data_IF_691354644719
#
_entry.id   IF_691354644719
#
_cell.length_a   1.000
_cell.length_b   1.000
_cell.length_c   1.000
_cell.angle_alpha   90.00
_cell.angle_beta   90.00
_cell.angle_gamma   90.00
#
_symmetry.space_group_name_H-M   'P 1'
#
loop_
_entity.id
_entity.type
_entity.pdbx_description
1 polymer ?
#
# COMPACT_ATOMS: atom_id res chain seq x y z
N UNK A 1 -7.78 -8.59 10.02
CA UNK A 1 -8.32 -7.40 10.54
C UNK A 1 -9.18 -6.25 9.94
N UNK A 2 -10.25 -5.64 10.44
CA UNK A 2 -11.09 -4.98 9.92
C UNK A 2 -11.49 -3.85 10.90
N UNK A 3 -11.87 -2.80 9.82
CA UNK A 3 -12.18 -1.71 11.03
C UNK A 3 -14.00 -0.92 10.29
N UNK A 4 -15.10 -0.92 11.42
CA UNK A 4 -16.26 -0.54 11.09
C UNK A 4 -16.33 0.55 11.84
N UNK A 5 -17.72 1.04 11.65
CA UNK A 5 -18.60 2.55 11.92
C UNK A 5 -19.70 1.76 12.77
N UNK A 6 -19.65 1.91 14.23
CA UNK A 6 -20.85 1.45 14.52
C UNK A 6 -22.09 2.29 13.88
N UNK A 7 -23.13 2.13 14.85
CA UNK A 7 -24.16 2.44 14.77
C UNK A 7 -24.26 3.86 15.48
N UNK A 8 -24.96 5.03 15.73
CA UNK A 8 -24.45 6.41 16.60
C UNK A 8 -25.70 6.21 17.53
N UNK A 9 -26.87 5.03 17.46
CA UNK A 9 -27.94 5.08 18.48
C UNK A 9 -27.91 4.03 19.58
N UNK A 10 -26.52 3.55 19.09
CA UNK A 10 -25.98 2.35 20.84
C UNK A 10 -25.50 2.70 21.58
N UNK A 11 -25.80 2.80 22.73
CA UNK A 11 -25.49 3.64 23.96
C UNK A 11 -23.79 2.57 23.64
N UNK A 12 -22.41 3.68 24.59
CA UNK A 12 -21.59 3.03 25.01
C UNK A 12 -20.95 1.59 26.08
N UNK A 13 -22.71 2.27 26.83
CA UNK A 13 -22.71 0.87 27.90
C UNK A 13 -23.18 -0.57 27.42
N UNK A 14 -23.60 -0.38 25.88
CA UNK A 14 -24.57 -2.07 25.08
C UNK A 14 -23.35 -2.51 24.37
N UNK A 15 -22.56 -1.85 24.28
CA UNK A 15 -21.50 -2.06 23.46
C UNK A 15 -20.37 -2.44 24.18
N UNK A 16 -20.11 -2.19 25.41
CA UNK A 16 -18.96 -2.26 27.12
C UNK A 16 -19.34 -4.07 27.16
N UNK A 17 -21.14 -4.03 27.22
CA UNK A 17 -21.23 -5.28 27.86
C UNK A 17 -21.57 -6.15 27.45
N UNK A 18 -21.69 -5.85 25.67
CA UNK A 18 -21.64 -6.84 24.87
C UNK A 18 -20.12 -7.29 24.24
N UNK A 19 -19.01 -6.52 24.72
CA UNK A 19 -17.81 -7.36 24.01
C UNK A 19 -17.01 -8.01 25.71
N UNK A 20 -17.71 -7.84 26.96
CA UNK A 20 -17.40 -8.63 28.04
C UNK A 20 -17.95 -10.40 27.99
N UNK A 21 -18.85 -10.68 26.69
CA UNK A 21 -19.72 -11.93 26.74
C UNK A 21 -18.83 -12.48 25.87
N UNK A 22 -18.05 -12.38 25.03
CA UNK A 22 -17.67 -12.95 23.84
C UNK A 22 -16.19 -12.93 23.18
N UNK A 23 -16.04 -13.77 23.43
CA UNK A 23 -13.96 -14.52 22.71
C UNK A 23 -13.95 -13.58 21.36
N UNK A 24 -13.37 -12.91 21.75
CA UNK A 24 -13.03 -12.17 20.21
C UNK A 24 -12.43 -12.85 18.73
N UNK A 25 -12.27 -13.75 18.27
CA UNK A 25 -11.95 -14.53 17.14
C UNK A 25 -12.30 -14.69 15.66
N UNK A 26 -11.75 -13.71 14.86
CA UNK A 26 -12.77 -13.95 13.56
C UNK A 26 -11.39 -14.94 12.76
N UNK A 27 -12.05 -15.77 12.28
CA UNK A 27 -11.66 -16.52 11.45
C UNK A 27 -11.71 -16.34 10.23
N UNK A 28 -10.71 -17.12 9.05
CA UNK A 28 -10.55 -16.79 7.82
C UNK A 28 -11.83 -17.85 7.25
N UNK A 29 -13.03 -17.19 6.70
CA UNK A 29 -13.78 -18.27 6.03
C UNK A 29 -14.00 -18.74 4.02
N UNK A 30 -13.85 -20.28 4.35
CA UNK A 30 -13.68 -20.79 2.87
C UNK A 30 -14.94 -20.36 1.99
N UNK A 31 -15.96 -19.59 2.17
CA UNK A 31 -16.85 -19.56 2.24
C UNK A 31 -17.60 -18.14 2.36
N UNK A 32 -18.00 -17.58 0.85
CA UNK A 32 -18.38 -15.63 1.22
C UNK A 32 -19.70 -16.02 1.54
N UNK A 33 -20.75 -16.11 1.81
CA UNK A 33 -22.24 -16.67 2.47
C UNK A 33 -22.65 -15.02 3.01
N UNK A 34 -21.48 -14.24 3.62
CA UNK A 34 -22.19 -13.36 4.59
C UNK A 34 -21.39 -11.92 3.78
N UNK A 35 -22.44 -10.78 3.37
CA UNK A 35 -22.57 -9.75 3.17
C UNK A 35 -20.81 -8.80 3.57
N UNK A 36 -19.77 -8.38 2.60
CA UNK A 36 -20.16 -8.09 1.18
C UNK A 36 -18.34 -9.48 0.69
N UNK A 37 -18.73 -10.17 0.82
CA UNK A 37 -17.51 -11.22 0.31
C UNK A 37 -16.37 -10.86 1.04
N UNK A 38 -16.04 -10.92 2.30
CA UNK A 38 -14.83 -10.15 2.61
C UNK A 38 -13.55 -11.79 3.30
N UNK A 39 -14.16 -12.87 3.43
CA UNK A 39 -13.53 -13.88 3.70
C UNK A 39 -12.84 -14.15 4.75
N UNK A 40 -13.98 -13.59 5.93
CA UNK A 40 -13.79 -13.62 7.56
C UNK A 40 -15.02 -14.05 7.87
N UNK A 41 -14.79 -14.59 8.87
CA UNK A 41 -15.99 -15.17 9.56
C UNK A 41 -16.62 -13.88 10.26
N UNK A 42 -17.63 -13.51 10.41
CA UNK A 42 -18.41 -12.07 11.16
C UNK A 42 -18.94 -12.32 12.16
N UNK A 43 -18.36 -13.95 12.94
CA UNK A 43 -19.06 -13.68 14.57
C UNK A 43 -18.76 -12.44 15.69
N UNK A 44 -18.19 -11.93 15.28
CA UNK A 44 -17.67 -10.53 16.48
C UNK A 44 -18.69 -9.42 16.03
N UNK A 45 -19.38 -9.53 15.33
CA UNK A 45 -20.32 -8.54 14.51
C UNK A 45 -21.89 -8.72 15.12
N UNK A 46 -22.08 -7.60 15.63
CA UNK A 46 -23.20 -6.88 16.61
C UNK A 46 -24.42 -7.63 16.11
N UNK A 47 -25.80 -8.10 16.41
CA UNK A 47 -26.97 -9.03 16.43
C UNK A 47 -27.30 -8.38 14.64
N UNK A 48 -27.37 -7.55 14.12
CA UNK A 48 -28.21 -7.16 13.18
C UNK A 48 -26.92 -6.43 12.28
N UNK A 49 -27.56 -7.23 11.04
CA UNK A 49 -26.54 -6.24 9.31
C UNK A 49 -26.60 -5.43 9.38
N UNK A 50 -27.27 -4.67 9.65
CA UNK A 50 -27.90 -2.98 9.57
C UNK A 50 -27.11 -2.27 10.43
N UNK A 51 -26.58 -2.66 11.41
CA UNK A 51 -25.93 -1.67 12.24
C UNK A 51 -24.47 -1.53 12.61
N UNK A 52 -23.68 -2.12 11.52
CA UNK A 52 -22.81 -1.63 11.11
C UNK A 52 -21.96 -1.18 9.06
N UNK A 53 -21.17 -0.72 9.32
CA UNK A 53 -20.43 -0.07 7.90
C UNK A 53 -19.28 -0.77 7.93
N UNK A 54 -18.62 -1.29 7.17
CA UNK A 54 -17.24 -1.28 6.74
C UNK A 54 -16.44 -0.43 6.44
N UNK A 55 -15.10 -0.36 6.78
CA UNK A 55 -14.39 0.73 6.67
C UNK A 55 -13.11 0.23 6.27
N UNK A 56 -12.62 -0.44 6.48
CA UNK A 56 -11.33 -1.34 6.12
C UNK A 56 -11.30 -2.89 6.89
N UNK A 57 -10.86 -3.47 5.72
CA UNK A 57 -10.25 -5.05 5.78
C UNK A 57 -9.17 -5.26 5.12
N UNK A 58 -8.35 -6.20 6.57
CA UNK A 58 -6.88 -6.12 6.11
C UNK A 58 -6.86 -7.46 6.19
N UNK A 59 -5.80 -8.20 4.89
CA UNK A 59 -5.38 -9.79 4.79
C UNK A 59 -3.83 -9.39 5.28
N UNK A 60 -3.73 -10.72 5.64
CA UNK A 60 -2.94 -11.35 6.03
C UNK A 60 -2.18 -12.98 5.50
N UNK A 61 -0.73 -13.38 5.57
CA UNK A 61 -0.25 -14.86 5.34
C UNK A 61 -0.34 -14.80 3.42
N UNK A 62 -1.14 -14.98 2.95
CA UNK A 62 -1.76 -15.51 1.91
C UNK A 62 -2.37 -14.72 1.13
N UNK A 63 -2.97 -15.52 -0.13
CA UNK A 63 -3.45 -14.20 -1.11
C UNK A 63 -4.75 -14.91 -1.27
N UNK A 64 -5.29 -15.99 -0.66
CA UNK A 64 -6.81 -17.05 -1.32
C UNK A 64 -7.78 -15.91 -1.10
N UNK A 65 -7.51 -14.60 -0.45
CA UNK A 65 -8.77 -13.66 -0.46
C UNK A 65 -8.76 -12.94 -2.07
N UNK A 66 -7.61 -13.16 -3.30
CA UNK A 66 -7.77 -12.72 -3.93
C UNK A 66 -9.15 -13.39 -5.19
N UNK A 67 -9.57 -14.76 -4.58
CA UNK A 67 -10.41 -15.72 -5.58
C UNK A 67 -11.50 -15.37 -4.57
N UNK A 68 -12.13 -14.16 -4.22
CA UNK A 68 -13.27 -13.28 -3.66
C UNK A 68 -14.05 -12.61 -4.82
N UNK A 69 -15.04 -13.86 -4.77
CA UNK A 69 -15.76 -12.80 -6.06
C UNK A 69 -16.43 -11.71 -6.20
N UNK A 70 -15.93 -11.05 -7.43
CA UNK A 70 -15.75 -9.52 -7.34
C UNK A 70 -14.34 -8.68 -7.29
N UNK A 71 -13.30 -9.54 -6.86
CA UNK A 71 -12.37 -8.79 -6.34
C UNK A 71 -11.09 -8.58 -7.92
N UNK A 72 -11.95 -8.71 -8.53
CA UNK A 72 -10.67 -8.83 -9.90
C UNK A 72 -9.93 -9.42 -10.20
N UNK A 73 -9.37 -10.81 -9.23
CA UNK A 73 -8.54 -11.47 -9.42
C UNK A 73 -7.03 -11.21 -10.35
N UNK A 74 -8.17 -11.35 -11.15
CA UNK A 74 -7.01 -11.77 -12.96
C UNK A 74 -6.28 -10.32 -13.24
N UNK A 75 -6.59 -9.19 -13.01
CA UNK A 75 -5.79 -7.77 -12.89
C UNK A 75 -4.87 -7.59 -11.64
N UNK A 76 -5.38 -8.34 -10.52
CA UNK A 76 -4.78 -8.02 -9.01
C UNK A 76 -3.62 -8.95 -8.74
N UNK A 77 -3.40 -10.43 -9.49
CA UNK A 77 -2.84 -11.19 -9.07
C UNK A 77 -1.08 -10.83 -9.71
N UNK A 78 -0.35 -11.29 -8.91
CA UNK A 78 1.34 -11.18 -9.26
C UNK A 78 1.54 -11.31 -10.71
N UNK A 79 2.48 -10.59 -11.08
CA UNK A 79 3.30 -10.45 -12.39
C UNK A 79 4.23 -10.40 -12.59
N UNK A 80 4.97 -10.98 -12.92
CA UNK A 80 6.66 -10.31 -13.05
C UNK A 80 6.93 -9.80 -13.87
N UNK A 81 7.90 -8.23 -13.80
CA UNK A 81 8.84 -7.82 -14.43
C UNK A 81 10.14 -7.98 -14.40
N UNK A 82 10.55 -7.62 -16.09
CA UNK A 82 11.90 -8.20 -16.22
C UNK A 82 12.76 -6.83 -15.53
N UNK A 83 14.06 -7.22 -15.04
CA UNK A 83 14.72 -6.00 -14.10
C UNK A 83 14.14 -5.49 -12.35
N UNK A 84 13.01 -6.01 -12.22
CA UNK A 84 12.68 -5.97 -11.08
C UNK A 84 12.69 -6.98 -10.04
N UNK A 85 12.07 -6.71 -8.35
CA UNK A 85 12.09 -7.78 -7.72
C UNK A 85 10.96 -8.91 -8.03
N UNK A 86 11.46 -9.99 -7.69
CA UNK A 86 10.62 -11.58 -7.77
C UNK A 86 9.77 -11.42 -6.49
N UNK A 87 8.81 -11.67 -6.71
CA UNK A 87 7.59 -12.52 -5.38
C UNK A 87 8.17 -13.80 -4.61
N UNK A 88 8.09 -13.57 -3.81
CA UNK A 88 8.71 -15.27 -2.84
C UNK A 88 7.23 -15.71 -2.36
N UNK A 89 7.37 -16.98 -2.85
CA UNK A 89 5.78 -17.92 -2.50
C UNK A 89 5.39 -17.57 -1.26
N UNK A 90 5.88 -17.06 -0.33
CA UNK A 90 5.16 -17.35 1.12
C UNK A 90 5.14 -15.65 1.80
N UNK A 91 4.23 -15.21 2.28
CA UNK A 91 4.06 -14.21 2.86
C UNK A 91 3.36 -13.97 4.37
N UNK A 92 3.94 -15.34 5.14
CA UNK A 92 3.58 -15.40 6.16
C UNK A 92 3.57 -14.33 6.95
N UNK A 93 2.87 -13.94 7.88
CA UNK A 93 3.39 -12.60 8.85
C UNK A 93 2.67 -11.07 7.86
N UNK A 94 3.29 -10.95 7.09
CA UNK A 94 3.16 -10.29 6.12
C UNK A 94 1.00 -9.08 5.86
N UNK A 95 1.10 -8.13 5.92
CA UNK A 95 -0.13 -7.55 5.38
C UNK A 95 -0.23 -7.73 3.47
N UNK A 96 -1.14 -8.71 3.06
CA UNK A 96 -0.97 -9.30 1.98
C UNK A 96 -2.13 -8.37 1.02
N UNK A 97 -3.17 -7.83 1.70
CA UNK A 97 -4.06 -6.95 1.02
C UNK A 97 -4.80 -6.04 2.18
N UNK A 98 -5.73 -5.04 0.93
CA UNK A 98 -6.61 -4.18 1.91
C UNK A 98 -7.33 -3.69 1.33
N UNK A 99 -8.48 -3.40 1.75
CA UNK A 99 -10.03 -3.28 1.11
C UNK A 99 -10.20 -1.84 2.23
N UNK A 100 -10.17 -0.89 1.39
CA UNK A 100 -11.55 0.38 1.70
C UNK A 100 -12.64 0.81 1.18
N UNK A 101 -13.57 0.67 2.29
CA UNK A 101 -14.49 0.95 1.69
C UNK A 101 -15.51 2.29 0.99
N UNK A 102 -15.79 2.48 0.19
CA UNK A 102 -16.37 4.38 0.25
C UNK A 102 -17.43 4.34 0.76
N UNK A 103 -17.30 5.56 1.78
CA UNK A 103 -18.34 6.08 2.64
C UNK A 103 -19.52 6.28 1.85
N UNK A 104 -19.61 6.86 1.11
CA UNK A 104 -20.64 7.36 0.61
C UNK A 104 -21.75 5.98 -0.48
N UNK A 105 -21.15 5.09 -0.81
CA UNK A 105 -21.38 3.75 -1.60
C UNK A 105 -20.97 2.71 -0.75
N UNK A 106 -22.11 1.89 -0.41
CA UNK A 106 -21.04 0.76 0.21
C UNK A 106 -20.80 -0.55 -0.77
N UNK A 107 -21.36 -0.81 -1.38
CA UNK A 107 -20.94 -1.51 -2.34
C UNK A 107 -19.49 -1.03 -3.63
N UNK A 108 -18.81 -0.24 -3.16
CA UNK A 108 -17.84 0.09 -3.87
C UNK A 108 -16.35 -0.10 -2.62
N UNK A 109 -15.13 -0.22 -3.57
CA UNK A 109 -14.28 -0.46 -2.33
C UNK A 109 -12.57 -0.16 -3.07
N UNK A 110 -11.76 0.32 -3.12
CA UNK A 110 -10.85 0.26 -3.57
C UNK A 110 -9.98 -1.62 -2.76
N UNK A 111 -8.67 -1.44 -3.18
CA UNK A 111 -8.26 -3.08 -3.34
C UNK A 111 -6.99 -2.93 -3.46
N UNK A 112 -6.18 -2.88 -2.20
CA UNK A 112 -4.79 -2.99 -2.90
C UNK A 112 -4.17 -4.61 -2.08
N UNK A 113 -3.28 -4.95 -3.42
CA UNK A 113 -2.49 -6.01 -2.88
C UNK A 113 -0.97 -5.98 -3.07
N UNK A 114 -0.55 -6.43 -2.33
CA UNK A 114 0.81 -6.00 -1.88
C UNK A 114 1.74 -7.49 -2.05
N UNK A 115 3.01 -7.75 -3.08
CA UNK A 115 3.91 -8.64 -2.67
C UNK A 115 5.44 -8.47 -2.78
N UNK A 116 5.72 -9.75 -1.88
CA UNK A 116 7.09 -8.91 -0.97
C UNK A 116 7.85 -10.47 -1.48
N UNK A 117 9.50 -9.93 -1.50
CA UNK A 117 10.53 -10.95 -1.73
C UNK A 117 11.19 -11.69 -0.30
N UNK A 118 11.76 -12.20 -0.71
CA UNK A 118 11.83 -13.12 0.96
C UNK A 118 12.69 -12.73 1.92
N UNK A 119 12.90 -11.19 1.45
CA UNK A 119 13.04 -10.86 2.61
C UNK A 119 12.00 -9.54 3.48
N UNK A 120 11.04 -9.60 2.89
CA UNK A 120 10.12 -9.23 3.32
C UNK A 120 9.89 -7.64 2.51
N UNK A 121 10.51 -7.23 1.70
CA UNK A 121 10.29 -5.99 0.89
C UNK A 121 9.47 -6.38 -0.04
N UNK A 122 8.63 -5.12 -0.05
CA UNK A 122 7.61 -5.30 -1.19
C UNK A 122 7.97 -4.75 -2.58
N UNK A 123 8.34 -5.69 -3.63
CA UNK A 123 8.57 -5.91 -4.65
C UNK A 123 7.35 -5.58 -5.94
N UNK A 124 6.14 -5.86 -5.42
CA UNK A 124 4.84 -5.51 -6.36
C UNK A 124 3.49 -5.06 -5.23
N UNK A 125 3.05 -3.88 -6.06
CA UNK A 125 1.93 -3.58 -5.52
C UNK A 125 1.08 -3.28 -6.32
N UNK A 126 -0.40 -3.60 -6.74
CA UNK A 126 -1.62 -3.39 -7.73
C UNK A 126 -2.92 -3.11 -6.93
N UNK A 127 -3.20 -1.91 -7.38
CA UNK A 127 -4.23 -1.59 -6.50
C UNK A 127 -5.65 -1.38 -7.65
N UNK A 128 -6.57 -1.99 -7.22
CA UNK A 128 -7.83 -1.41 -7.81
C UNK A 128 -8.57 -0.11 -7.17
N UNK A 129 -8.79 1.30 -7.47
CA UNK A 129 -9.33 1.97 -6.88
C UNK A 129 -10.69 2.12 -7.11
N UNK A 130 -11.55 2.78 -6.46
CA UNK A 130 -12.73 3.15 -6.10
C UNK A 130 -13.57 2.97 -7.48
N UNK A 131 -12.96 3.59 -8.50
CA UNK A 131 -13.45 4.16 -9.55
C UNK A 131 -13.13 3.36 -11.17
N UNK A 132 -12.68 2.18 -10.23
CA UNK A 132 -12.21 1.25 -11.52
C UNK A 132 -11.07 1.01 -12.08
N UNK A 133 -10.41 2.05 -11.81
CA UNK A 133 -8.69 1.93 -12.62
C UNK A 133 -8.03 1.67 -11.60
N UNK A 134 -6.72 1.13 -12.39
CA UNK A 134 -5.97 0.33 -12.00
C UNK A 134 -4.30 1.11 -11.65
N UNK A 135 -3.70 0.89 -10.46
CA UNK A 135 -2.13 1.27 -10.32
C UNK A 135 -1.69 -0.20 -10.06
N UNK A 136 -0.45 -0.34 -10.70
CA UNK A 136 0.88 -1.25 -10.69
C UNK A 136 1.39 -0.86 -10.53
N UNK A 137 2.52 -0.88 -9.44
CA UNK A 137 4.03 -0.57 -8.88
C UNK A 137 4.63 -1.88 -8.80
N UNK A 138 5.88 -1.55 -9.65
CA UNK A 138 6.90 -2.71 -9.74
C UNK A 138 8.49 -2.29 -8.92
N UNK A 139 9.01 -3.11 -7.53
CA UNK A 139 10.19 -2.19 -7.16
C UNK A 139 11.38 -3.68 -7.19
N UNK A 140 12.34 -2.90 -7.19
CA UNK A 140 13.79 -3.50 -7.18
C UNK A 140 14.35 -2.96 -5.58
N UNK A 141 14.72 -3.67 -4.78
CA UNK A 141 14.91 -2.98 -3.66
C UNK A 141 16.33 -3.56 -3.77
N UNK A 142 17.37 -3.34 -2.27
CA UNK A 142 18.66 -3.80 -2.42
C UNK A 142 18.40 -4.24 -1.12
N UNK A 143 19.46 -5.41 -0.45
CA UNK A 143 19.39 -6.38 0.68
C UNK A 143 19.01 -5.73 1.91
N UNK A 144 19.20 -4.46 1.68
CA UNK A 144 18.88 -3.21 3.25
C UNK A 144 17.05 -2.56 3.25
N UNK A 145 16.85 -3.27 2.09
CA UNK A 145 15.67 -2.59 1.61
C UNK A 145 15.39 -1.58 1.28
N UNK A 146 16.68 -0.66 0.67
CA UNK A 146 16.38 0.81 0.06
C UNK A 146 15.62 0.40 -1.27
N UNK A 147 15.00 1.29 -1.93
CA UNK A 147 14.12 0.83 -3.09
C UNK A 147 15.45 1.50 -4.41
N UNK A 148 16.05 0.35 -4.97
CA UNK A 148 17.00 0.89 -6.05
C UNK A 148 16.30 1.67 -7.52
N UNK A 149 14.79 1.58 -7.75
CA UNK A 149 13.92 1.57 -8.80
C UNK A 149 12.88 0.84 -8.55
N UNK A 150 11.38 1.91 -8.71
CA UNK A 150 10.31 1.52 -8.86
C UNK A 150 9.76 1.79 -10.34
N UNK A 151 9.07 1.29 -10.66
CA UNK A 151 7.80 1.57 -12.21
C UNK A 151 6.49 1.28 -12.08
N UNK A 152 5.84 2.69 -12.13
CA UNK A 152 4.17 2.71 -11.66
C UNK A 152 3.63 2.89 -12.71
N UNK A 153 2.47 1.75 -13.32
CA UNK A 153 1.53 2.42 -14.43
C UNK A 153 -0.09 2.63 -13.90
N UNK A 154 -0.32 3.40 -14.51
CA UNK A 154 -1.48 4.16 -14.27
C UNK A 154 -2.59 3.31 -15.38
N UNK A 155 -3.51 2.51 -15.13
CA UNK A 155 -4.45 1.93 -16.19
C UNK A 155 -5.46 2.28 -15.76
N UNK A 156 -6.55 2.63 -16.95
CA UNK A 156 -7.65 2.91 -17.12
C UNK A 156 -8.98 2.12 -16.09
N UNK A 157 -10.37 1.83 -16.32
CA UNK A 157 -10.89 0.86 -16.38
C UNK A 157 -11.12 -0.38 -16.96
N UNK A 158 -10.78 -0.12 -18.15
CA UNK A 158 -10.19 -1.35 -19.19
C UNK A 158 -9.05 -2.02 -19.19
N UNK A 159 -7.73 -1.30 -18.53
CA UNK A 159 -6.76 -1.95 -18.46
C UNK A 159 -5.77 -1.56 -18.94
N UNK A 160 -6.09 -0.65 -19.68
CA UNK A 160 -5.29 0.31 -20.87
C UNK A 160 -4.43 1.44 -20.36
N UNK A 161 -3.10 1.86 -20.71
CA UNK A 161 -1.88 2.71 -20.01
C UNK A 161 -2.46 3.81 -20.00
N UNK A 162 -2.99 4.81 -19.21
CA UNK A 162 -2.57 5.91 -19.27
C UNK A 162 -1.33 6.62 -18.62
N UNK A 163 -0.83 6.57 -18.18
CA UNK A 163 0.68 7.15 -17.76
C UNK A 163 1.68 6.10 -17.10
N UNK A 164 2.80 5.82 -17.05
CA UNK A 164 3.79 5.34 -16.57
C UNK A 164 4.57 6.10 -16.21
N UNK A 165 5.67 5.97 -14.88
CA UNK A 165 6.24 6.50 -13.98
C UNK A 165 7.90 5.60 -14.02
N UNK A 166 9.03 6.46 -13.97
CA UNK A 166 9.69 5.51 -13.27
C UNK A 166 10.58 6.01 -12.35
N UNK A 167 11.22 5.73 -11.15
CA UNK A 167 12.15 5.82 -10.20
C UNK A 167 13.12 5.36 -10.43
N UNK A 168 14.47 6.14 -10.34
CA UNK A 168 15.80 5.33 -10.21
C UNK A 168 16.21 5.68 -9.25
N UNK A 169 17.14 5.40 -8.02
CA UNK A 169 17.71 6.06 -6.84
C UNK A 169 18.92 5.42 -6.58
N UNK A 170 20.01 6.70 -6.28
CA UNK A 170 21.34 6.13 -5.86
C UNK A 170 21.65 6.58 -4.61
N UNK A 171 22.35 5.53 -4.11
CA UNK A 171 22.04 5.63 -2.82
C UNK A 171 24.18 5.96 -2.48
N UNK A 172 25.01 6.45 -1.24
CA UNK A 172 26.20 6.46 -0.36
C UNK A 172 26.15 4.97 0.45
N UNK A 173 27.65 4.77 0.44
CA UNK A 173 28.06 3.97 1.29
C UNK A 173 27.04 3.93 2.73
N UNK A 174 27.12 4.93 2.99
CA UNK A 174 25.92 4.95 4.48
C UNK A 174 24.49 4.64 4.06
N UNK A 175 24.15 4.20 3.14
CA UNK A 175 22.59 3.65 2.92
C UNK A 175 21.66 5.36 2.27
N UNK A 176 22.38 6.47 2.50
CA UNK A 176 21.49 8.06 2.36
C UNK A 176 21.39 8.15 0.48
N UNK A 177 20.65 8.53 0.83
CA UNK A 177 20.22 8.44 -1.04
C UNK A 177 20.16 10.04 -1.50
N UNK A 178 21.24 9.72 -2.52
CA UNK A 178 21.74 10.73 -3.21
C UNK A 178 21.75 11.42 -4.61
N UNK A 179 20.90 10.87 -5.22
CA UNK A 179 20.09 10.95 -6.37
C UNK A 179 18.91 10.16 -6.48
N UNK A 180 18.04 10.91 -7.02
CA UNK A 180 16.65 10.20 -7.36
C UNK A 180 16.35 10.77 -9.23
N UNK A 181 16.51 9.69 -10.09
CA UNK A 181 16.08 10.35 -10.89
C UNK A 181 14.56 9.93 -11.56
N UNK A 182 13.65 10.89 -11.93
CA UNK A 182 12.28 10.18 -12.20
C UNK A 182 11.73 10.73 -13.89
N UNK A 183 11.11 9.77 -14.15
CA UNK A 183 10.63 10.09 -15.54
C UNK A 183 9.06 9.78 -15.89
N UNK A 184 8.33 10.31 -16.39
CA UNK A 184 7.02 10.00 -17.31
C UNK A 184 7.21 9.87 -18.62
N UNK A 185 6.45 8.49 -18.89
CA UNK A 185 6.31 7.91 -19.80
C UNK A 185 7.35 8.35 -20.97
N UNK A 186 8.79 7.53 -20.34
CA UNK A 186 9.74 7.55 -20.24
C UNK A 186 10.56 8.95 -21.12
N UNK A 187 10.04 10.09 -21.20
CA UNK A 187 10.04 11.28 -21.71
C UNK A 187 10.19 12.57 -21.15
N UNK A 188 9.37 12.79 -20.04
CA UNK A 188 9.75 13.62 -19.39
C UNK A 188 10.46 13.33 -18.21
N UNK A 189 11.80 13.96 -18.16
CA UNK A 189 13.01 13.41 -17.41
C UNK A 189 13.01 14.42 -16.26
N UNK A 190 13.10 14.32 -14.68
CA UNK A 190 14.06 15.35 -13.64
C UNK A 190 15.01 14.69 -13.04
N UNK A 191 16.12 15.04 -12.52
CA UNK A 191 17.00 14.88 -11.50
C UNK A 191 17.09 15.58 -10.37
N UNK A 192 17.08 14.82 -9.21
CA UNK A 192 17.13 15.19 -8.06
C UNK A 192 18.60 14.64 -7.34
N UNK A 193 19.14 16.07 -7.09
CA UNK A 193 20.19 15.14 -5.99
C UNK A 193 20.68 16.20 -4.51
N UNK A 194 21.06 15.11 -3.50
CA UNK A 194 21.03 15.24 -2.22
C UNK A 194 22.63 15.47 -1.96
N UNK A 195 23.10 16.35 -1.01
CA UNK A 195 24.41 16.45 0.12
C UNK A 195 24.05 15.99 1.25
N UNK A 196 24.78 15.98 2.25
CA UNK A 196 24.78 15.15 3.57
C UNK A 196 25.85 16.07 3.67
N UNK A 197 25.64 16.91 5.41
CA UNK A 197 26.89 17.62 5.98
C UNK A 197 28.05 16.36 6.72
N UNK A 198 28.61 16.74 7.92
CA UNK A 198 28.97 15.47 8.40
C UNK A 198 28.31 15.12 9.59
N UNK A 199 27.42 15.44 9.70
CA UNK A 199 26.22 14.82 10.58
C UNK A 199 25.06 13.87 10.39
N UNK A 200 25.25 14.24 8.43
CA UNK A 200 24.10 13.47 7.96
C UNK A 200 23.04 14.01 7.55
N UNK A 201 23.16 14.88 8.23
CA UNK A 201 21.92 15.77 7.73
C UNK A 201 21.86 16.17 6.43
N UNK A 202 20.88 16.63 5.54
CA UNK A 202 20.63 16.86 3.79
C UNK A 202 21.41 18.93 3.83
N UNK A 203 22.53 18.84 3.30
CA UNK A 203 23.03 20.53 3.39
C UNK A 203 22.83 20.88 2.45
N UNK A 204 22.43 20.15 1.03
CA UNK A 204 21.86 20.88 -0.17
C UNK A 204 21.42 20.05 -1.11
N UNK A 205 19.97 20.17 -1.94
CA UNK A 205 18.98 19.53 -2.61
C UNK A 205 19.41 20.51 -3.82
N UNK A 206 19.54 19.78 -5.27
CA UNK A 206 19.36 20.32 -6.63
C UNK A 206 18.32 19.26 -7.50
N UNK A 207 17.72 20.94 -8.21
CA UNK A 207 16.87 19.82 -9.37
C UNK A 207 17.21 19.96 -10.75
N UNK A 208 17.54 18.95 -12.08
CA UNK A 208 18.23 19.10 -13.05
C UNK A 208 19.09 20.00 -13.50
N UNK A 209 19.86 18.94 -12.89
CA UNK A 209 21.66 19.54 -12.53
C UNK A 209 21.83 20.63 -12.20
N UNK A 210 20.83 21.59 -11.33
CA UNK A 210 21.17 22.82 -10.52
C UNK A 210 20.63 24.00 -10.99
N UNK A 211 19.57 23.82 -12.01
CA UNK A 211 18.76 24.69 -12.27
C UNK A 211 17.78 25.34 -10.82
N UNK A 212 17.51 24.38 -9.93
CA UNK A 212 17.22 24.74 -8.39
C UNK A 212 17.59 24.52 -7.89
N UNK A 213 17.97 24.80 -6.98
CA UNK A 213 19.13 24.63 -5.65
C UNK A 213 18.80 25.14 -3.97
N UNK A 214 19.07 24.37 -3.25
CA UNK A 214 18.59 24.94 -1.53
C UNK A 214 19.86 23.95 -0.85
N UNK A 215 20.57 25.57 -0.15
CA UNK A 215 21.20 24.65 0.52
C UNK A 215 20.69 25.51 2.30
N UNK A 216 20.78 23.93 2.94
CA UNK A 216 20.54 23.87 4.14
C UNK A 216 21.39 23.77 4.99
N UNK A 217 21.43 25.13 6.57
CA UNK A 217 22.35 25.09 7.81
C UNK A 217 21.83 25.08 8.92
N UNK A 218 22.19 24.45 9.74
CA UNK A 218 21.91 23.77 10.92
C UNK A 218 22.22 24.75 12.06
N UNK A 219 21.77 24.98 13.34
CA UNK A 219 22.40 25.35 14.68
C UNK A 219 22.68 24.07 15.41
N UNK A 220 23.37 24.29 16.19
CA UNK A 220 23.87 23.27 16.90
C UNK A 220 22.68 22.12 17.51
N UNK A 221 21.33 22.48 17.74
CA UNK A 221 20.16 22.41 17.99
C UNK A 221 19.68 20.96 16.94
N UNK A 222 20.34 21.21 15.76
CA UNK A 222 19.37 20.37 14.81
C UNK A 222 18.51 21.19 13.66
N UNK A 223 18.56 22.77 13.85
CA UNK A 223 17.59 23.54 13.39
C UNK A 223 17.62 24.12 12.37
N UNK A 224 16.95 23.90 11.42
CA UNK A 224 17.33 25.25 10.15
C UNK A 224 17.33 26.58 10.14
N UNK A 225 18.26 27.03 9.95
CA UNK A 225 18.84 28.51 10.18
C UNK A 225 18.95 28.89 9.04
#
# INVERSE_FOLDING_TARGET
LYTYEANPLRSPGDLRQYCKEKLFVEERADSYTAWPGMGYTLRILLPAANDYRLLTVNYYDDYSFLYIEGTAASQLAYRSKEGYGAAYSSAKGLLTGTQVFDLTDRSKYAITVYYYDEYGNPVQTRTRHVSGDYEMTYAQCDLSGNILKSYTEHLDSRGRLSVSESVENTYDRSGRLTRTDYAVNDSLSTDWRYEYDELGRISSKSIDGGLTHAKYRYNLQGWIT
#
